data_IF_478771611707
#
_entry.id   IF_478771611707
#
_cell.length_a   1.000
_cell.length_b   1.000
_cell.length_c   1.000
_cell.angle_alpha   90.00
_cell.angle_beta   90.00
_cell.angle_gamma   90.00
#
_symmetry.space_group_name_H-M   'P 1'
#
loop_
_entity.id
_entity.type
_entity.pdbx_description
1 polymer ?
#
# COMPACT_ATOMS: atom_id res chain seq x y z
N UNK A 1 21.42 15.52 -3.75
CA UNK A 1 21.96 13.62 -3.39
C UNK A 1 20.64 12.95 -4.18
N UNK A 2 20.85 12.62 -5.46
CA UNK A 2 20.17 11.53 -6.53
C UNK A 2 19.35 10.27 -5.67
N UNK A 3 18.33 10.49 -5.82
CA UNK A 3 17.46 9.28 -4.96
C UNK A 3 17.88 8.08 -5.58
N UNK A 4 18.00 6.77 -5.05
CA UNK A 4 18.45 5.35 -5.61
C UNK A 4 17.09 5.01 -6.28
N UNK A 5 17.40 5.06 -7.90
CA UNK A 5 16.42 4.65 -8.90
C UNK A 5 15.69 3.70 -8.81
N UNK A 6 16.01 2.81 -7.69
CA UNK A 6 14.78 1.66 -6.71
C UNK A 6 13.84 1.99 -6.44
N UNK A 7 14.34 2.82 -5.44
CA UNK A 7 13.55 3.98 -4.55
C UNK A 7 12.61 4.57 -4.90
N UNK A 8 12.98 5.64 -5.78
CA UNK A 8 12.31 6.70 -7.20
C UNK A 8 11.09 5.68 -7.72
N UNK A 9 11.12 4.24 -8.39
CA UNK A 9 10.68 3.67 -8.89
C UNK A 9 9.04 3.48 -7.76
N UNK A 10 9.56 2.74 -6.84
CA UNK A 10 8.80 2.53 -6.14
C UNK A 10 7.96 3.22 -5.08
N UNK A 11 8.55 4.81 -5.27
CA UNK A 11 7.86 5.70 -4.24
C UNK A 11 6.66 5.96 -5.77
N UNK A 12 6.96 6.17 -7.11
CA UNK A 12 6.49 6.39 -8.14
C UNK A 12 5.17 5.37 -8.10
N UNK A 13 5.39 4.30 -7.96
CA UNK A 13 4.14 3.04 -7.96
C UNK A 13 3.28 2.90 -6.79
N UNK A 14 3.90 3.34 -5.70
CA UNK A 14 3.32 3.45 -4.11
C UNK A 14 1.84 4.79 -4.69
N UNK A 15 2.70 5.35 -5.08
CA UNK A 15 1.45 6.82 -5.38
C UNK A 15 0.69 7.05 -5.98
N UNK A 16 0.99 5.93 -6.94
CA UNK A 16 0.18 5.76 -8.07
C UNK A 16 -0.93 4.86 -7.69
N UNK A 17 -0.75 3.75 -7.17
CA UNK A 17 -1.70 2.95 -5.84
C UNK A 17 -2.49 3.98 -5.27
N UNK A 18 -1.71 4.38 -4.53
CA UNK A 18 -2.58 5.49 -3.75
C UNK A 18 -3.58 6.16 -4.39
N UNK A 19 -3.61 6.82 -5.51
CA UNK A 19 -4.12 7.63 -5.78
C UNK A 19 -5.34 6.81 -6.66
N UNK A 20 -4.92 5.66 -7.17
CA UNK A 20 -6.38 4.72 -8.12
C UNK A 20 -7.28 4.74 -6.77
N UNK A 21 -6.37 4.07 -5.58
CA UNK A 21 -7.39 3.62 -4.82
C UNK A 21 -8.30 4.67 -4.26
N UNK A 22 -7.80 6.01 -3.91
CA UNK A 22 -8.55 6.96 -3.73
C UNK A 22 -9.56 7.42 -4.54
N UNK A 23 -9.48 7.39 -5.91
CA UNK A 23 -11.08 7.56 -6.57
C UNK A 23 -11.92 6.71 -6.16
N UNK A 24 -11.57 5.80 -5.57
CA UNK A 24 -12.97 5.10 -5.07
C UNK A 24 -13.84 5.30 -3.91
N UNK A 25 -13.16 6.01 -3.17
CA UNK A 25 -14.14 7.38 -2.09
C UNK A 25 -13.20 6.54 -0.68
N UNK A 26 -13.65 6.89 0.53
CA UNK A 26 -13.56 6.19 1.79
C UNK A 26 -14.22 5.19 2.13
N UNK A 27 -13.99 4.66 3.31
CA UNK A 27 -14.21 3.57 3.67
C UNK A 27 -14.72 2.35 2.57
N UNK A 28 -13.59 2.14 1.31
CA UNK A 28 -12.95 1.36 0.81
C UNK A 28 -12.65 0.30 1.63
N UNK A 29 -12.57 -1.04 1.18
CA UNK A 29 -11.98 -2.56 1.33
C UNK A 29 -10.41 -2.58 1.19
N UNK A 30 -9.55 -3.46 2.13
CA UNK A 30 -7.93 -3.69 1.66
C UNK A 30 -8.23 -4.07 0.85
N UNK A 31 -7.04 -3.17 0.01
CA UNK A 31 -6.64 -3.65 -1.33
C UNK A 31 -4.91 -4.05 -1.59
N UNK A 32 -4.68 -5.04 -2.13
CA UNK A 32 -3.51 -5.54 -2.26
C UNK A 32 -3.06 -5.94 -4.02
N UNK A 33 -1.55 -5.30 -3.82
CA UNK A 33 -1.12 -4.98 -5.32
C UNK A 33 0.07 -6.45 -5.38
N UNK A 34 0.13 -6.78 -6.02
CA UNK A 34 1.30 -7.67 -6.59
C UNK A 34 2.40 -6.65 -7.32
N UNK A 35 3.39 -6.77 -7.10
CA UNK A 35 4.64 -5.67 -7.97
C UNK A 35 5.92 -6.56 -8.52
N UNK A 36 5.79 -6.14 -9.61
CA UNK A 36 6.74 -6.96 -10.44
C UNK A 36 7.36 -6.06 -11.71
N UNK A 37 8.71 -6.43 -11.82
CA UNK A 37 9.61 -5.54 -12.79
C UNK A 37 9.27 -5.73 -13.79
N UNK A 38 8.39 -4.52 -14.79
CA UNK A 38 8.00 -4.99 -16.28
C UNK A 38 9.06 -5.49 -17.10
N UNK A 39 10.08 -5.21 -17.34
CA UNK A 39 11.36 -5.31 -17.92
C UNK A 39 11.18 -7.51 -17.55
N UNK A 40 11.39 -8.02 -17.05
CA UNK A 40 11.57 -9.76 -17.07
C UNK A 40 10.33 -10.02 -17.55
N UNK A 41 9.27 -9.23 -16.87
CA UNK A 41 7.81 -9.68 -16.65
C UNK A 41 7.53 -9.89 -18.27
N UNK A 42 8.03 -8.84 -19.10
CA UNK A 42 7.48 -8.95 -20.54
C UNK A 42 8.25 -9.76 -21.36
N UNK A 43 9.72 -10.36 -21.06
CA UNK A 43 10.54 -11.08 -21.33
C UNK A 43 10.00 -12.87 -21.47
N UNK A 44 9.28 -13.04 -20.14
CA UNK A 44 9.42 -14.16 -19.89
C UNK A 44 7.94 -14.15 -20.48
N UNK A 45 6.86 -13.39 -20.23
CA UNK A 45 5.42 -13.65 -20.89
C UNK A 45 5.54 -12.00 -22.16
N UNK A 46 5.63 -12.41 -22.92
CA UNK A 46 5.22 -11.24 -24.20
C UNK A 46 3.72 -11.07 -23.82
N UNK A 47 2.95 -11.98 -24.04
CA UNK A 47 1.58 -11.51 -24.24
C UNK A 47 0.59 -11.04 -23.06
N UNK A 48 1.27 -10.46 -21.99
CA UNK A 48 1.25 -9.63 -20.95
C UNK A 48 0.92 -7.90 -21.30
N UNK A 49 2.03 -7.62 -22.95
CA UNK A 49 1.78 -6.31 -23.81
C UNK A 49 0.68 -5.91 -24.08
N UNK A 50 -0.15 -7.59 -24.76
CA UNK A 50 -1.66 -7.19 -25.16
C UNK A 50 -2.53 -6.65 -23.97
N UNK A 51 -2.29 -6.79 -22.70
CA UNK A 51 -3.39 -6.90 -21.41
C UNK A 51 -3.01 -4.94 -20.67
N UNK A 52 -1.58 -5.04 -21.00
CA UNK A 52 -1.39 -3.10 -20.95
C UNK A 52 -2.61 -2.12 -21.59
N UNK A 53 -3.04 -1.14 -20.93
CA UNK A 53 -3.34 -0.05 -21.66
C UNK A 53 -2.58 0.51 -22.65
N UNK A 54 -3.99 1.06 -23.28
CA UNK A 54 -3.28 1.24 -24.89
C UNK A 54 -2.74 2.09 -25.58
N UNK A 55 -2.19 3.03 -24.38
CA UNK A 55 -1.66 4.38 -24.19
C UNK A 55 -0.46 4.09 -23.60
N UNK A 56 0.21 3.03 -23.30
CA UNK A 56 1.30 2.33 -22.78
C UNK A 56 1.93 1.84 -23.67
N UNK A 57 2.99 2.30 -24.39
CA UNK A 57 4.00 2.32 -25.31
C UNK A 57 5.32 1.22 -24.67
N UNK A 58 4.73 -0.34 -24.81
CA UNK A 58 5.33 -1.38 -24.18
C UNK A 58 6.76 -1.50 -24.80
N UNK A 59 7.28 -1.00 -26.36
CA UNK A 59 8.53 -1.37 -26.89
C UNK A 59 9.34 -0.01 -26.32
N UNK A 60 9.08 1.04 -25.57
CA UNK A 60 9.38 1.94 -24.59
C UNK A 60 9.96 1.62 -23.23
N UNK A 61 9.31 0.59 -22.79
CA UNK A 61 9.54 -0.49 -21.67
C UNK A 61 11.09 -0.58 -21.98
N UNK A 62 12.07 0.29 -21.13
CA UNK A 62 13.52 -0.47 -21.27
C UNK A 62 14.40 -0.22 -19.98
N UNK A 63 13.50 0.78 -19.32
CA UNK A 63 14.28 0.91 -17.35
C UNK A 63 14.19 -0.06 -16.89
N UNK A 64 14.74 -0.92 -16.28
CA UNK A 64 14.84 -1.99 -15.44
C UNK A 64 13.98 -1.64 -13.58
N UNK A 65 14.13 -0.50 -13.57
CA UNK A 65 13.25 -0.16 -12.52
C UNK A 65 11.83 0.21 -12.74
N UNK A 66 11.35 0.43 -14.31
CA UNK A 66 10.03 0.01 -14.48
C UNK A 66 9.23 -1.19 -13.52
N UNK A 67 8.02 -0.79 -12.81
CA UNK A 67 7.46 -1.80 -11.72
C UNK A 67 5.56 -1.82 -12.36
N UNK A 68 5.41 -2.52 -12.75
CA UNK A 68 4.11 -3.20 -12.82
C UNK A 68 3.19 -3.28 -11.56
N UNK A 69 2.22 -2.65 -11.20
CA UNK A 69 1.43 -2.90 -10.44
C UNK A 69 0.21 -3.48 -10.61
N UNK A 70 -0.29 -4.67 -9.95
CA UNK A 70 -1.61 -5.45 -10.03
C UNK A 70 -2.25 -6.07 -9.28
N UNK A 71 -3.23 -5.48 -9.27
CA UNK A 71 -4.34 -6.10 -7.77
C UNK A 71 -4.98 -7.13 -7.95
N UNK A 72 -4.64 -7.55 -6.54
CA UNK A 72 -4.80 -9.16 -6.20
C UNK A 72 -6.51 -9.18 -5.87
N UNK A 73 -7.31 -9.77 -6.66
CA UNK A 73 -8.53 -10.16 -6.53
C UNK A 73 -8.63 -11.84 -5.49
N UNK A 74 -10.28 -11.37 -4.91
CA UNK A 74 -10.13 -12.94 -4.16
C UNK A 74 -9.62 -13.01 -3.00
N UNK A 75 -8.81 -11.70 -2.53
CA UNK A 75 -8.19 -11.80 -0.66
C UNK A 75 -9.23 -12.45 0.33
N UNK A 76 -8.24 -13.75 0.75
CA UNK A 76 -8.98 -14.37 2.09
C UNK A 76 -9.04 -13.83 3.08
N UNK A 77 -10.63 -14.52 3.75
CA UNK A 77 -10.80 -13.61 4.77
C UNK A 77 -10.43 -13.56 6.22
N UNK A 78 -9.93 -12.58 6.48
CA UNK A 78 -9.58 -12.02 7.66
C UNK A 78 -10.44 -11.22 8.42
N UNK A 79 -10.48 -11.34 10.28
CA UNK A 79 -11.16 -10.22 10.83
C UNK A 79 -10.57 -8.88 10.96
N UNK A 80 -8.96 -9.20 11.02
CA UNK A 80 -7.52 -7.93 11.10
C UNK A 80 -6.75 -8.06 9.71
N UNK A 81 -6.22 -6.73 9.70
CA UNK A 81 -5.15 -6.81 9.36
C UNK A 81 -3.98 -7.88 9.17
N UNK A 82 -3.49 -8.06 10.10
CA UNK A 82 -2.92 -8.71 10.41
C UNK A 82 -2.38 -9.98 9.42
N UNK A 83 -4.16 -10.99 9.97
CA UNK A 83 -4.80 -11.68 9.81
C UNK A 83 -4.98 -11.67 8.20
N UNK A 84 -5.24 -11.01 7.59
CA UNK A 84 -5.05 -10.79 6.16
C UNK A 84 -3.60 -11.17 5.43
N UNK A 85 -2.73 -10.19 6.21
CA UNK A 85 -1.19 -10.54 5.65
C UNK A 85 -0.25 -11.44 5.93
N UNK A 86 -0.84 -12.24 6.87
CA UNK A 86 -0.41 -13.69 7.58
C UNK A 86 -0.63 -14.93 6.64
N UNK A 87 -1.84 -14.60 5.68
CA UNK A 87 -2.45 -15.77 4.85
C UNK A 87 -2.07 -15.42 3.32
N UNK A 88 -1.04 -14.10 3.19
CA UNK A 88 -0.57 -14.14 1.88
C UNK A 88 0.77 -14.56 1.38
N UNK A 89 1.10 -15.48 0.37
CA UNK A 89 2.49 -15.96 -0.08
C UNK A 89 2.71 -15.62 -1.52
N UNK A 90 3.68 -14.79 -1.77
CA UNK A 90 4.15 -14.42 -3.20
C UNK A 90 4.89 -15.61 -3.86
N UNK A 91 4.93 -15.82 -5.18
CA UNK A 91 5.95 -16.78 -5.92
C UNK A 91 6.85 -15.66 -6.59
N UNK A 92 7.93 -16.09 -6.96
CA UNK A 92 9.57 -16.12 -6.79
C UNK A 92 9.33 -14.77 -7.99
N UNK A 93 8.27 -14.74 -9.43
CA UNK A 93 8.33 -13.93 -9.81
C UNK A 93 7.68 -12.16 -9.63
N UNK A 94 7.30 -12.45 -8.46
CA UNK A 94 6.82 -10.98 -7.30
C UNK A 94 8.24 -10.60 -7.13
N UNK A 95 8.78 -9.40 -7.39
CA UNK A 95 9.28 -8.73 -6.71
C UNK A 95 9.12 -7.91 -5.80
N UNK A 96 8.13 -7.66 -5.26
CA UNK A 96 7.42 -6.65 -4.05
C UNK A 96 5.77 -6.97 -4.30
N UNK A 97 5.58 -6.29 -2.70
CA UNK A 97 3.76 -6.32 -3.06
C UNK A 97 3.70 -4.74 -2.41
N UNK A 98 2.30 -4.17 -2.63
CA UNK A 98 1.98 -3.30 -1.69
C UNK A 98 0.22 -3.42 -1.39
N UNK A 99 -0.03 -2.58 -0.38
CA UNK A 99 -1.51 -2.56 0.17
C UNK A 99 -1.78 -0.97 0.69
N UNK A 100 -3.22 -1.37 0.51
CA UNK A 100 -3.99 0.30 0.78
C UNK A 100 -5.06 -0.31 2.32
N UNK A 101 -5.01 0.56 2.92
CA UNK A 101 -5.95 0.52 4.15
C UNK A 101 -5.92 1.44 4.78
N UNK A 102 -7.09 1.53 5.38
CA UNK A 102 -8.20 3.05 6.04
C UNK A 102 -8.09 2.21 7.44
N UNK A 103 -7.42 3.22 8.46
CA UNK A 103 -7.45 3.07 10.00
C UNK A 103 -8.10 4.68 10.57
N UNK A 104 -8.75 4.50 11.91
CA UNK A 104 -8.78 5.80 12.79
C UNK A 104 -7.42 5.90 13.36
N UNK A 105 -6.80 6.89 13.26
CA UNK A 105 -6.33 7.50 13.98
C UNK A 105 -6.77 8.41 15.30
N UNK A 106 -6.54 8.62 16.86
CA UNK A 106 -6.32 9.70 17.14
C UNK A 106 -5.22 10.46 18.23
N UNK A 107 -5.29 11.42 18.79
CA UNK A 107 -4.04 11.80 19.34
C UNK A 107 -3.88 11.06 20.75
N UNK A 108 -2.40 11.33 20.81
CA UNK A 108 -2.40 10.33 22.53
C UNK A 108 -3.06 11.18 23.23
N UNK A 109 -3.38 12.30 23.25
CA UNK A 109 -4.17 12.78 24.59
C UNK A 109 -5.68 12.24 25.17
N UNK A 110 -5.88 11.44 23.76
CA UNK A 110 -7.09 11.06 23.74
C UNK A 110 -7.41 9.52 24.64
N UNK A 111 -6.22 8.97 24.35
CA UNK A 111 -5.50 7.52 25.07
C UNK A 111 -5.83 7.49 26.62
N UNK A 112 -5.62 8.91 27.21
CA UNK A 112 -5.46 9.09 28.65
C UNK A 112 -7.06 8.72 29.12
N UNK A 113 -7.82 9.18 28.69
CA UNK A 113 -8.95 9.18 29.34
C UNK A 113 -9.79 7.60 28.71
N UNK A 114 -9.37 6.88 28.50
CA UNK A 114 -10.30 5.31 27.89
C UNK A 114 -10.45 4.41 29.14
N UNK A 115 -11.87 4.17 28.22
CA UNK A 115 -11.91 2.86 29.69
C UNK A 115 -11.31 1.91 29.55
N UNK A 116 -11.09 1.00 30.80
CA UNK A 116 -10.43 0.24 31.03
C UNK A 116 -10.98 -1.65 30.79
N UNK A 117 -12.25 -1.09 30.17
CA UNK A 117 -12.78 -2.58 29.20
C UNK A 117 -12.63 -2.35 27.68
N UNK A 118 -12.04 -2.97 27.09
CA UNK A 118 -10.99 -2.97 25.42
C UNK A 118 -12.70 -2.71 24.63
N UNK A 119 -13.35 -2.99 25.11
CA UNK A 119 -14.72 -3.19 23.76
C UNK A 119 -15.14 -1.36 23.90
N UNK A 120 -15.34 -0.74 25.05
CA UNK A 120 -15.52 0.31 25.33
C UNK A 120 -14.77 1.45 25.38
N UNK A 121 -13.59 0.53 25.40
CA UNK A 121 -12.25 1.70 24.92
C UNK A 121 -12.28 1.82 23.36
N UNK A 122 -12.25 1.02 22.82
CA UNK A 122 -12.29 0.46 20.95
C UNK A 122 -13.69 1.84 20.68
N UNK A 123 -14.72 1.62 21.15
CA UNK A 123 -16.12 2.83 21.00
C UNK A 123 -15.82 3.92 21.37
N UNK A 124 -14.77 4.15 22.27
CA UNK A 124 -14.98 5.68 22.72
C UNK A 124 -13.98 6.08 21.81
N UNK A 125 -12.84 5.27 21.67
CA UNK A 125 -11.93 5.95 20.26
C UNK A 125 -12.86 6.04 19.46
N UNK A 126 -14.07 5.06 18.54
CA UNK A 126 -14.43 5.48 17.21
C UNK A 126 -15.33 6.47 17.28
N UNK A 127 -15.75 6.80 19.24
CA UNK A 127 -16.35 8.09 18.65
C UNK A 127 -15.85 9.44 19.23
N UNK A 128 -14.54 8.95 19.21
CA UNK A 128 -13.57 10.45 19.53
C UNK A 128 -13.83 11.64 18.58
N UNK A 129 -14.13 12.88 19.28
CA UNK A 129 -14.37 14.17 18.32
C UNK A 129 -13.28 14.64 17.25
N UNK A 130 -11.47 14.21 18.21
CA UNK A 130 -11.02 14.62 17.43
C UNK A 130 -9.63 12.90 16.75
N UNK A 131 -11.00 12.04 15.77
CA UNK A 131 -10.49 11.28 15.23
C UNK A 131 -10.39 11.50 14.26
N UNK A 132 -9.33 10.69 13.19
CA UNK A 132 -8.84 10.53 11.51
C UNK A 132 -9.09 9.77 11.17
N UNK A 133 -9.71 9.96 10.05
CA UNK A 133 -9.74 8.66 9.15
C UNK A 133 -8.43 8.86 8.21
N UNK A 134 -7.46 7.60 8.52
CA UNK A 134 -6.27 8.17 7.65
C UNK A 134 -6.61 6.95 6.42
N UNK A 135 -5.79 7.22 5.05
CA UNK A 135 -5.80 6.15 3.92
C UNK A 135 -4.01 5.74 4.00
N UNK A 136 -3.86 4.57 3.94
CA UNK A 136 -2.45 4.05 4.14
C UNK A 136 -2.21 3.36 3.15
N UNK A 137 -1.57 3.96 1.82
CA UNK A 137 -0.41 3.01 1.22
C UNK A 137 0.78 2.54 1.18
N UNK A 138 1.60 1.11 1.45
CA UNK A 138 2.06 1.04 1.96
C UNK A 138 2.82 -0.23 0.77
N UNK A 139 3.99 -0.20 -0.05
CA UNK A 139 4.63 -0.88 -0.97
C UNK A 139 6.15 -1.22 -0.19
N UNK A 140 6.63 -2.75 -0.57
CA UNK A 140 7.89 -3.68 -0.32
C UNK A 140 8.20 -4.31 -1.00
N UNK A 141 9.65 -3.99 -1.18
CA UNK A 141 10.12 -5.04 -2.40
C UNK A 141 11.03 -6.03 -1.76
N UNK A 142 11.28 -6.98 -2.53
CA UNK A 142 12.10 -8.31 -1.77
C UNK A 142 13.64 -7.83 -1.44
N UNK A 143 14.14 -6.80 -2.31
CA UNK A 143 15.33 -6.61 -2.33
C UNK A 143 15.30 -5.33 -0.60
N UNK A 144 14.72 -5.11 -0.20
CA UNK A 144 14.09 -4.29 0.92
C UNK A 144 13.91 -2.88 1.26
N UNK A 145 13.45 -1.92 0.03
CA UNK A 145 13.07 -0.94 -0.51
C UNK A 145 11.69 -0.74 0.32
N UNK A 146 11.29 0.20 0.90
CA UNK A 146 9.43 0.22 1.27
C UNK A 146 9.59 1.74 1.09
N UNK A 147 8.37 1.98 0.95
CA UNK A 147 7.67 3.38 0.68
C UNK A 147 6.21 2.98 0.98
N UNK A 148 6.16 4.56 1.94
CA UNK A 148 4.44 4.69 2.74
C UNK A 148 3.96 5.94 2.04
N UNK A 149 2.68 5.94 1.76
CA UNK A 149 1.89 7.31 1.45
C UNK A 149 1.06 6.91 2.22
N UNK A 150 0.50 8.42 3.04
CA UNK A 150 -0.70 8.76 3.70
C UNK A 150 -1.48 9.98 3.63
N UNK A 151 -2.76 9.69 3.61
CA UNK A 151 -3.54 10.72 2.99
C UNK A 151 -4.65 10.48 4.43
N UNK A 152 -4.84 11.89 4.90
CA UNK A 152 -6.21 12.05 6.12
C UNK A 152 -7.61 12.59 5.37
N UNK A 153 -8.18 12.29 5.89
CA UNK A 153 -9.55 12.58 5.27
C UNK A 153 -9.66 13.98 5.31
N UNK A 154 -9.37 15.07 6.66
CA UNK A 154 -9.31 16.57 6.72
C UNK A 154 -8.42 16.95 5.76
N UNK A 155 -7.21 16.00 5.18
CA UNK A 155 -6.78 16.99 4.05
C UNK A 155 -6.46 15.48 2.20
N UNK A 156 -7.86 15.33 2.23
CA UNK A 156 -8.30 14.43 1.34
C UNK A 156 -8.16 15.14 -0.66
N UNK A 157 -6.85 15.30 -0.86
CA UNK A 157 -5.99 15.82 -2.03
C UNK A 157 -4.61 15.29 -2.52
N UNK A 158 -4.54 15.06 -3.77
CA UNK A 158 -3.51 14.54 -4.23
C UNK A 158 -2.03 15.11 -3.80
N UNK A 159 -2.42 16.67 -3.73
CA UNK A 159 -1.15 17.22 -3.68
C UNK A 159 -0.71 17.26 -1.97
N UNK A 160 -1.57 16.72 -1.14
CA UNK A 160 -1.80 16.30 0.48
C UNK A 160 -1.39 15.28 1.04
N UNK A 161 -0.85 14.06 0.08
CA UNK A 161 -0.15 12.87 0.49
C UNK A 161 0.94 13.33 1.27
N UNK A 162 1.46 12.51 2.33
CA UNK A 162 2.65 12.40 2.66
C UNK A 162 3.33 10.90 2.27
N UNK A 163 4.35 11.48 2.15
CA UNK A 163 5.52 10.51 2.17
C UNK A 163 6.41 9.99 2.60
N UNK A 164 6.72 8.56 2.89
CA UNK A 164 8.08 8.22 3.82
C UNK A 164 8.29 6.82 3.52
N UNK A 165 9.70 6.61 3.41
CA UNK A 165 9.76 4.95 3.84
C UNK A 165 9.53 4.27 4.94
N UNK A 166 9.16 4.87 5.64
CA UNK A 166 9.18 4.36 7.38
C UNK A 166 7.62 4.49 8.02
N UNK A 167 6.84 5.58 7.64
CA UNK A 167 5.85 6.33 7.79
C UNK A 167 4.77 5.40 9.02
N UNK A 168 4.41 4.03 8.82
CA UNK A 168 3.66 3.10 9.23
C UNK A 168 5.16 2.08 9.52
N UNK A 169 5.76 1.82 10.30
CA UNK A 169 7.01 0.95 10.07
C UNK A 169 6.24 -0.43 11.14
N UNK A 170 5.21 -0.84 11.52
CA UNK A 170 3.94 -1.82 11.48
C UNK A 170 3.62 -2.56 10.22
N UNK A 171 3.53 -2.40 9.58
CA UNK A 171 3.09 -2.88 8.57
C UNK A 171 3.85 -2.70 7.25
N UNK A 172 4.73 -2.30 7.45
CA UNK A 172 5.62 -1.97 6.54
C UNK A 172 6.80 -3.83 6.76
N UNK A 173 6.67 -4.02 8.39
CA UNK A 173 7.15 -5.27 8.83
C UNK A 173 6.37 -6.33 8.51
N UNK A 174 4.70 -6.14 8.50
CA UNK A 174 3.81 -6.80 8.35
C UNK A 174 4.09 -7.20 7.18
N UNK A 175 4.04 -6.46 5.96
CA UNK A 175 3.80 -6.64 4.33
C UNK A 175 5.43 -7.17 3.88
N UNK A 176 6.67 -6.91 4.86
CA UNK A 176 7.22 -7.73 4.74
C UNK A 176 7.83 -9.30 4.68
N UNK A 177 6.62 -9.42 6.22
CA UNK A 177 6.51 -11.12 6.51
C UNK A 177 6.06 -11.77 5.11
N UNK A 178 5.40 -11.48 4.32
CA UNK A 178 4.77 -11.82 3.54
C UNK A 178 5.48 -12.80 2.45
N UNK A 179 6.86 -12.71 2.97
CA UNK A 179 8.06 -13.03 1.36
C UNK A 179 8.92 -13.84 2.01
N UNK A 180 8.64 -13.99 3.67
CA UNK A 180 9.71 -15.28 4.39
C UNK A 180 8.57 -16.32 4.31
#
# INVERSE_FOLDING_TARGET
>A
MDIDPKLAALRDAVTEIEKFVATDGWDAPIRVFAIIRAVPALEATPELAAELPADVAVNAITDPHTLFSVEQEGLPQANTLEELLAQLAWPDEVDGAAIVAERIIVPPSAEKDLPKDPQRALIALSEHPEREDVRMAVGFMREGQSWCCVRTRSNDSDEMVAGSPDAVPGLVAALRATFE
#
